data_IF_236959510270
#
_entry.id   IF_236959510270
#
_cell.length_a   1.000
_cell.length_b   1.000
_cell.length_c   1.000
_cell.angle_alpha   90.00
_cell.angle_beta   90.00
_cell.angle_gamma   90.00
#
_symmetry.space_group_name_H-M   'P 1'
#
loop_
_entity.id
_entity.type
_entity.pdbx_description
1 polymer ?
#
# COMPACT_ATOMS: atom_id res chain seq x y z
N UNK A 1 25.74 -21.84 -32.78
CA UNK A 1 24.64 -20.97 -33.31
C UNK A 1 23.61 -21.56 -32.02
N UNK A 2 23.27 -20.65 -31.35
CA UNK A 2 22.08 -20.91 -29.48
C UNK A 2 21.07 -20.19 -30.23
N UNK A 3 20.33 -21.12 -30.40
CA UNK A 3 18.87 -21.00 -30.83
C UNK A 3 18.10 -20.31 -29.85
N UNK A 4 18.12 -18.71 -29.91
CA UNK A 4 16.90 -18.16 -28.96
C UNK A 4 15.63 -18.21 -29.04
N UNK A 5 14.70 -19.48 -28.85
CA UNK A 5 13.80 -19.74 -28.91
C UNK A 5 12.86 -18.50 -28.23
N UNK A 6 11.97 -17.90 -28.82
CA UNK A 6 11.43 -16.95 -27.92
C UNK A 6 10.39 -17.24 -26.82
N UNK A 7 11.23 -17.02 -25.64
CA UNK A 7 10.73 -17.29 -24.33
C UNK A 7 8.88 -16.93 -23.96
N UNK A 8 8.10 -18.17 -23.96
CA UNK A 8 6.76 -17.88 -23.92
C UNK A 8 6.61 -16.66 -23.12
N UNK A 9 6.16 -15.45 -23.27
CA UNK A 9 5.79 -14.43 -22.51
C UNK A 9 4.51 -14.67 -21.70
N UNK A 10 4.67 -15.29 -21.05
CA UNK A 10 3.73 -15.82 -19.76
C UNK A 10 2.13 -14.94 -19.76
N UNK A 11 1.29 -15.15 -20.06
CA UNK A 11 0.58 -14.44 -20.71
C UNK A 11 -0.67 -13.36 -19.88
N UNK A 12 -0.45 -13.41 -18.40
CA UNK A 12 -1.55 -13.59 -17.53
C UNK A 12 -1.45 -12.31 -16.68
N UNK A 13 0.15 -11.81 -16.40
CA UNK A 13 0.33 -10.75 -15.21
C UNK A 13 0.67 -9.75 -15.93
N UNK A 14 -0.64 -8.85 -16.27
CA UNK A 14 -0.32 -7.78 -17.03
C UNK A 14 -0.95 -6.59 -15.49
N UNK A 15 0.42 -5.62 -15.89
CA UNK A 15 0.23 -4.20 -14.26
C UNK A 15 -1.36 -3.69 -14.27
N UNK A 16 -1.73 -3.70 -15.00
CA UNK A 16 -2.97 -3.75 -14.62
C UNK A 16 -3.87 -4.61 -14.17
N UNK A 17 -4.04 -6.02 -14.03
CA UNK A 17 -4.35 -6.96 -13.12
C UNK A 17 -3.63 -7.31 -11.69
N UNK A 18 -2.70 -6.84 -11.83
CA UNK A 18 -2.18 -6.65 -10.07
C UNK A 18 -2.54 -5.34 -9.44
N UNK A 19 -2.31 -4.56 -10.05
CA UNK A 19 -3.01 -3.22 -9.61
C UNK A 19 -4.80 -3.38 -8.98
N UNK A 20 -5.45 -4.15 -10.12
CA UNK A 20 -6.72 -4.11 -9.86
C UNK A 20 -7.18 -5.29 -8.36
N UNK A 21 -6.36 -6.52 -8.61
CA UNK A 21 -5.91 -7.17 -7.30
C UNK A 21 -5.58 -6.39 -6.15
N UNK A 22 -4.50 -5.12 -5.94
CA UNK A 22 -4.83 -4.51 -4.85
C UNK A 22 -5.71 -3.97 -4.36
N UNK A 23 -6.55 -3.32 -5.92
CA UNK A 23 -7.98 -2.27 -5.61
C UNK A 23 -8.59 -3.15 -4.63
N UNK A 24 -8.82 -4.22 -5.06
CA UNK A 24 -10.35 -5.54 -5.04
C UNK A 24 -10.08 -6.18 -3.27
N UNK A 25 -8.37 -6.46 -3.17
CA UNK A 25 -7.89 -6.75 -2.07
C UNK A 25 -8.36 -5.71 -1.14
N UNK A 26 -8.10 -4.16 -0.89
CA UNK A 26 -8.10 -3.40 -0.38
C UNK A 26 -9.81 -3.17 0.04
N UNK A 27 -10.54 -3.31 -0.66
CA UNK A 27 -11.90 -2.94 -0.75
C UNK A 27 -12.58 -3.99 0.45
N UNK A 28 -11.79 -5.44 0.60
CA UNK A 28 -12.67 -6.82 0.48
C UNK A 28 -11.86 -6.63 2.16
N UNK A 29 -10.73 -6.04 2.68
CA UNK A 29 -10.27 -6.10 3.84
C UNK A 29 -11.21 -6.12 4.92
N UNK A 30 -12.08 -5.13 5.22
CA UNK A 30 -12.55 -4.34 5.98
C UNK A 30 -13.92 -5.80 6.32
N UNK A 31 -14.49 -6.59 5.02
CA UNK A 31 -15.51 -8.06 5.39
C UNK A 31 -14.85 -8.85 6.48
N UNK A 32 -13.42 -9.25 6.22
CA UNK A 32 -12.75 -10.00 7.39
C UNK A 32 -13.47 -10.40 8.50
N UNK A 33 -13.95 -9.00 8.86
CA UNK A 33 -15.05 -9.03 10.41
C UNK A 33 -15.56 -10.03 10.23
N UNK A 34 -16.53 -10.41 9.13
CA UNK A 34 -17.57 -11.02 9.14
C UNK A 34 -17.23 -13.01 9.14
N UNK A 35 -16.02 -13.23 8.31
CA UNK A 35 -15.60 -14.25 8.87
C UNK A 35 -15.23 -14.78 9.95
N UNK A 36 -14.13 -13.37 10.91
CA UNK A 36 -13.91 -13.84 11.94
C UNK A 36 -15.25 -13.88 12.83
N UNK A 37 -15.72 -13.06 13.19
CA UNK A 37 -17.25 -13.24 13.50
C UNK A 37 -18.11 -14.78 13.40
N UNK A 38 -18.04 -15.41 12.39
CA UNK A 38 -18.50 -16.12 12.07
C UNK A 38 -17.81 -17.69 12.97
N UNK A 39 -16.83 -17.28 12.92
CA UNK A 39 -15.82 -18.42 13.31
C UNK A 39 -16.15 -18.48 14.99
N UNK A 40 -15.89 -17.10 15.35
CA UNK A 40 -15.82 -16.96 17.22
C UNK A 40 -17.62 -17.22 17.36
N UNK A 41 -18.19 -17.42 16.62
CA UNK A 41 -19.65 -17.75 17.24
C UNK A 41 -19.71 -19.09 16.92
N UNK A 42 -19.00 -19.68 16.40
CA UNK A 42 -19.07 -21.18 16.05
C UNK A 42 -17.78 -22.15 16.49
N UNK A 43 -16.82 -21.42 17.55
CA UNK A 43 -15.90 -21.41 18.16
C UNK A 43 -15.21 -21.20 19.14
N UNK A 44 -15.83 -20.37 19.27
CA UNK A 44 -15.54 -18.83 21.07
C UNK A 44 -14.48 -18.24 20.32
N UNK A 45 -14.26 -17.07 21.16
CA UNK A 45 -13.07 -15.96 21.35
C UNK A 45 -11.61 -16.85 21.32
N UNK A 46 -11.23 -16.98 22.34
CA UNK A 46 -10.32 -17.97 22.30
C UNK A 46 -9.48 -18.95 21.00
N UNK A 47 -10.67 -19.37 20.54
CA UNK A 47 -9.91 -20.49 19.33
C UNK A 47 -9.60 -19.20 18.33
N UNK A 48 -10.81 -18.39 17.89
CA UNK A 48 -10.44 -17.26 17.09
C UNK A 48 -9.71 -16.20 16.82
N UNK A 49 -9.23 -16.03 18.19
CA UNK A 49 -8.12 -15.47 18.08
C UNK A 49 -6.81 -15.88 18.29
N UNK A 50 -6.52 -17.28 17.93
CA UNK A 50 -5.26 -17.90 17.38
C UNK A 50 -5.26 -18.14 16.00
N UNK A 51 -6.28 -17.65 15.37
CA UNK A 51 -6.08 -18.23 13.54
C UNK A 51 -4.83 -16.90 12.96
N UNK A 52 -4.85 -15.62 14.04
CA UNK A 52 -4.21 -14.96 12.82
C UNK A 52 -2.41 -15.33 13.70
N UNK A 53 -2.32 -15.92 14.80
CA UNK A 53 -0.87 -16.06 14.81
C UNK A 53 -0.55 -17.81 14.54
N UNK A 54 -1.98 -18.63 13.74
CA UNK A 54 -1.78 -19.62 12.82
C UNK A 54 -1.07 -19.28 11.56
N UNK A 55 -1.67 -18.12 10.82
CA UNK A 55 -1.64 -17.67 9.41
C UNK A 55 -0.35 -17.21 9.91
N UNK A 56 0.20 -16.77 10.72
CA UNK A 56 1.63 -16.19 11.02
C UNK A 56 2.68 -16.91 10.55
N UNK A 57 2.43 -18.01 11.54
CA UNK A 57 3.48 -19.26 11.38
C UNK A 57 3.19 -19.67 10.37
N UNK A 58 2.29 -20.09 9.45
CA UNK A 58 2.48 -20.53 7.93
C UNK A 58 2.92 -19.87 6.94
N UNK A 59 2.75 -18.89 7.20
CA UNK A 59 3.71 -17.74 6.37
C UNK A 59 5.22 -18.02 6.68
N UNK A 60 5.48 -17.64 8.00
CA UNK A 60 6.65 -18.15 8.03
C UNK A 60 7.48 -19.51 7.81
N UNK A 61 6.77 -20.67 7.84
CA UNK A 61 6.95 -21.70 7.64
C UNK A 61 6.93 -22.09 6.02
N UNK A 62 6.04 -21.62 4.97
CA UNK A 62 6.09 -21.36 3.82
C UNK A 62 7.39 -20.36 3.32
N UNK A 63 7.38 -19.48 3.72
CA UNK A 63 9.11 -18.88 3.53
C UNK A 63 10.17 -19.24 3.97
N UNK A 64 10.62 -20.34 4.87
CA UNK A 64 11.46 -21.36 4.92
C UNK A 64 12.06 -22.04 3.94
N UNK A 65 10.52 -22.78 3.70
CA UNK A 65 10.62 -23.92 2.56
C UNK A 65 10.82 -22.96 1.53
N UNK A 66 10.42 -21.97 1.16
CA UNK A 66 10.70 -21.20 -0.20
C UNK A 66 12.03 -21.17 -0.16
N UNK A 67 12.77 -20.69 0.80
CA UNK A 67 14.27 -20.40 0.82
C UNK A 67 15.09 -21.86 0.20
N UNK A 68 14.27 -22.59 1.26
CA UNK A 68 14.92 -24.35 1.26
C UNK A 68 15.18 -24.16 -0.64
N UNK A 69 13.75 -24.46 -0.83
CA UNK A 69 13.87 -24.82 -2.58
C UNK A 69 14.20 -24.41 -3.19
N UNK A 70 13.91 -23.12 -3.23
CA UNK A 70 14.62 -22.01 -4.22
C UNK A 70 16.70 -21.99 -3.76
N UNK A 71 16.91 -22.78 -3.10
CA UNK A 71 18.19 -22.82 -2.76
C UNK A 71 18.77 -20.90 -2.62
N UNK A 72 18.27 -19.96 -2.33
CA UNK A 72 18.57 -19.25 -1.30
C UNK A 72 19.38 -19.32 -0.15
N UNK A 73 20.14 -18.66 -0.21
CA UNK A 73 21.31 -18.99 1.16
C UNK A 73 20.90 -18.48 2.72
N UNK A 74 20.90 -19.45 3.55
CA UNK A 74 20.15 -19.23 5.03
C UNK A 74 20.38 -18.02 5.89
N UNK A 75 21.62 -17.38 5.04
CA UNK A 75 21.57 -15.58 5.73
C UNK A 75 20.00 -15.25 6.01
N UNK A 76 19.37 -15.33 4.60
CA UNK A 76 18.24 -14.54 4.14
C UNK A 76 17.12 -14.89 5.17
N UNK A 77 17.50 -16.20 6.60
CA UNK A 77 16.59 -16.11 7.87
C UNK A 77 16.72 -14.90 8.79
N UNK A 78 18.08 -14.44 8.60
CA UNK A 78 18.24 -13.20 9.80
C UNK A 78 17.00 -11.75 9.46
N UNK A 79 16.09 -11.77 8.41
CA UNK A 79 15.27 -10.95 8.04
C UNK A 79 13.92 -11.25 8.78
N UNK A 80 13.73 -12.59 9.62
CA UNK A 80 12.84 -13.11 10.09
C UNK A 80 12.90 -12.49 11.89
N UNK A 81 13.99 -12.48 11.67
CA UNK A 81 14.42 -11.78 13.54
C UNK A 81 13.32 -10.44 13.90
N UNK A 82 13.66 -9.72 13.07
CA UNK A 82 12.78 -8.36 12.87
C UNK A 82 11.21 -8.46 12.82
N UNK A 83 10.84 -9.46 11.77
CA UNK A 83 9.86 -9.39 11.81
C UNK A 83 9.19 -10.04 12.88
N UNK A 84 9.93 -11.43 13.69
CA UNK A 84 9.47 -11.71 15.04
C UNK A 84 9.19 -10.74 15.80
N UNK A 85 9.96 -9.84 16.04
CA UNK A 85 10.16 -8.98 17.15
C UNK A 85 8.76 -7.89 16.89
N UNK A 86 8.75 -7.73 15.66
CA UNK A 86 7.67 -7.10 15.23
C UNK A 86 6.15 -7.88 15.78
N UNK A 87 5.85 -8.50 15.31
CA UNK A 87 4.71 -9.60 15.82
C UNK A 87 4.36 -9.60 17.01
N UNK A 88 5.63 -9.85 18.11
CA UNK A 88 5.57 -10.20 19.70
C UNK A 88 5.07 -8.91 20.08
N UNK A 89 5.66 -7.93 19.61
CA UNK A 89 5.22 -6.38 20.24
C UNK A 89 4.02 -5.81 19.65
N UNK A 90 3.45 -6.39 19.10
CA UNK A 90 2.02 -6.21 18.64
C UNK A 90 0.92 -7.05 18.99
N UNK A 91 1.34 -8.64 19.71
CA UNK A 91 0.60 -9.41 20.45
C UNK A 91 0.66 -9.25 21.73
N UNK A 92 1.80 -8.32 22.47
CA UNK A 92 2.06 -7.90 23.45
C UNK A 92 1.26 -6.62 23.68
N UNK A 93 1.13 -5.49 22.46
CA UNK A 93 0.49 -4.22 22.91
C UNK A 93 -0.87 -3.75 22.66
N UNK A 94 -1.93 -4.87 21.41
CA UNK A 94 -2.61 -4.80 21.28
C UNK A 94 -3.43 -6.62 22.07
N UNK A 95 -4.37 -5.64 22.60
CA UNK A 95 -4.67 -6.77 23.67
C UNK A 95 -6.21 -7.55 22.94
N UNK A 96 -6.61 -6.54 22.30
CA UNK A 96 -7.88 -7.29 21.46
C UNK A 96 -7.35 -8.35 20.37
N UNK A 97 -7.71 -9.75 20.33
CA UNK A 97 -7.09 -10.98 19.26
C UNK A 97 -7.83 -10.39 17.94
N UNK A 98 -8.86 -9.96 17.56
CA UNK A 98 -9.74 -9.45 16.70
C UNK A 98 -9.04 -8.87 15.59
N UNK A 99 -8.14 -7.55 16.42
CA UNK A 99 -6.90 -6.75 15.66
C UNK A 99 -6.20 -7.62 15.21
N UNK A 100 -5.72 -8.91 15.48
CA UNK A 100 -4.14 -9.47 15.07
C UNK A 100 -4.29 -9.92 13.99
N UNK A 101 -5.45 -10.04 12.84
CA UNK A 101 -6.13 -10.75 11.52
C UNK A 101 -5.55 -9.31 10.38
N UNK A 102 -4.59 -7.76 11.19
CA UNK A 102 -4.30 -7.18 10.41
C UNK A 102 -3.18 -7.71 9.63
N UNK A 103 -2.37 -8.45 10.99
CA UNK A 103 -0.86 -8.84 10.49
C UNK A 103 -0.76 -9.39 9.40
N UNK A 104 -0.96 -10.87 8.98
CA UNK A 104 -1.24 -11.32 7.96
C UNK A 104 -1.54 -10.67 6.77
N UNK A 105 -2.89 -9.79 7.19
CA UNK A 105 -3.69 -9.38 5.52
C UNK A 105 -2.79 -7.86 5.26
N UNK A 106 -1.70 -7.41 5.85
CA UNK A 106 -0.61 -6.42 5.89
C UNK A 106 0.59 -7.06 4.96
N UNK A 107 1.03 -8.09 5.90
CA UNK A 107 2.13 -8.65 4.92
C UNK A 107 2.15 -9.38 3.93
N UNK A 108 0.86 -10.01 3.15
CA UNK A 108 0.02 -10.08 1.79
C UNK A 108 0.01 -9.02 1.20
N UNK A 109 -0.16 -7.89 1.42
CA UNK A 109 -0.73 -6.54 1.10
C UNK A 109 0.78 -5.91 0.43
N UNK A 110 1.91 -5.96 1.29
CA UNK A 110 3.32 -5.44 1.04
C UNK A 110 3.78 -6.55 -0.16
N UNK A 111 3.07 -7.43 -0.08
CA UNK A 111 4.07 -8.61 -0.90
C UNK A 111 3.20 -8.50 -2.66
N UNK A 112 1.99 -8.03 -2.39
CA UNK A 112 1.08 -8.05 -3.50
C UNK A 112 1.60 -6.77 -4.21
N UNK A 113 1.89 -5.41 -3.49
CA UNK A 113 2.30 -4.05 -3.38
C UNK A 113 3.85 -4.47 -4.49
N UNK A 114 4.90 -4.81 -3.74
CA UNK A 114 6.07 -5.72 -4.14
C UNK A 114 5.93 -5.93 -5.69
N UNK A 115 5.15 -7.01 -5.53
CA UNK A 115 4.99 -7.62 -7.18
C UNK A 115 4.05 -6.89 -8.27
N UNK A 116 3.27 -5.97 -7.72
CA UNK A 116 2.85 -4.58 -8.85
C UNK A 116 4.16 -3.64 -8.95
N UNK A 117 4.82 -3.71 -8.35
CA UNK A 117 6.35 -2.40 -8.16
C UNK A 117 7.12 -2.85 -9.27
N UNK A 118 7.86 -4.26 -9.24
CA UNK A 118 8.51 -5.36 -9.08
C UNK A 118 8.63 -5.02 -10.70
N UNK A 119 6.98 -4.76 -11.67
CA UNK A 119 7.38 -5.20 -13.15
C UNK A 119 7.79 -3.72 -13.40
N UNK A 120 7.98 -2.71 -13.17
CA UNK A 120 8.52 -1.70 -13.37
C UNK A 120 9.31 -0.31 -12.86
N UNK A 121 9.42 -0.80 -11.62
CA UNK A 121 10.52 -0.51 -10.98
C UNK A 121 11.57 -1.17 -10.90
N UNK A 122 12.94 -0.34 -11.33
CA UNK A 122 14.23 -0.92 -11.31
C UNK A 122 15.34 -0.01 -10.46
N UNK A 123 14.69 0.92 -9.82
CA UNK A 123 15.68 1.84 -8.77
C UNK A 123 15.88 1.40 -7.72
N UNK A 124 17.40 2.17 -6.61
CA UNK A 124 16.95 1.72 -5.63
C UNK A 124 15.68 2.28 -4.71
N UNK A 125 15.91 1.44 -3.26
CA UNK A 125 14.08 2.17 -2.69
C UNK A 125 12.68 1.52 -2.58
N UNK A 126 12.63 0.65 -3.87
CA UNK A 126 11.27 -0.11 -4.30
C UNK A 126 11.10 -0.66 -2.95
N UNK A 127 11.73 -0.71 -1.92
CA UNK A 127 10.99 -1.67 -0.64
C UNK A 127 11.01 -0.12 -0.04
N UNK A 128 11.57 1.07 -0.10
CA UNK A 128 10.73 2.10 0.66
C UNK A 128 9.32 2.31 0.00
N UNK A 129 9.44 2.44 -1.18
CA UNK A 129 7.98 2.70 -1.77
C UNK A 129 6.98 1.55 -1.42
N UNK A 130 7.22 0.39 -1.12
CA UNK A 130 6.73 -0.86 -0.67
C UNK A 130 5.63 -0.67 0.02
N UNK A 131 6.95 -0.38 1.72
CA UNK A 131 6.42 0.21 2.74
C UNK A 131 5.48 1.26 2.48
N UNK A 132 5.53 2.57 1.81
CA UNK A 132 4.90 3.79 1.86
C UNK A 132 3.33 3.41 1.42
N UNK A 133 3.23 2.46 0.65
CA UNK A 133 1.91 2.34 -0.12
C UNK A 133 1.24 1.97 0.63
N UNK A 134 2.14 0.04 0.99
CA UNK A 134 1.39 -0.35 1.70
C UNK A 134 0.67 0.21 3.09
N UNK A 135 1.83 0.57 3.63
CA UNK A 135 0.95 1.42 5.05
C UNK A 135 -0.28 2.26 4.72
N UNK A 136 -0.34 3.34 3.47
CA UNK A 136 -1.04 4.42 3.47
C UNK A 136 -2.57 3.56 3.01
N UNK A 137 -2.14 2.11 2.42
CA UNK A 137 -3.04 1.08 2.21
C UNK A 137 -3.82 1.02 3.30
N UNK A 138 -3.14 0.67 4.38
CA UNK A 138 -3.32 0.59 5.84
C UNK A 138 -4.01 1.68 6.33
N UNK A 139 -4.12 3.05 5.94
CA UNK A 139 -4.96 4.37 6.24
C UNK A 139 -6.13 4.05 5.83
N UNK A 140 -6.35 3.68 4.41
CA UNK A 140 -7.33 3.43 3.42
C UNK A 140 -8.57 2.87 4.38
N UNK A 141 -7.94 1.29 4.24
CA UNK A 141 -9.05 0.00 5.19
C UNK A 141 -9.50 0.81 6.72
N UNK A 142 -8.58 1.71 7.20
CA UNK A 142 -9.23 2.28 8.68
C UNK A 142 -10.06 3.58 8.05
N UNK A 143 -10.00 4.27 7.26
CA UNK A 143 -10.80 5.10 6.24
C UNK A 143 -12.31 4.02 6.20
N UNK A 144 -11.55 3.23 5.41
CA UNK A 144 -13.31 2.08 5.23
C UNK A 144 -14.21 1.77 6.46
N UNK A 145 -12.79 1.09 7.96
CA UNK A 145 -13.83 1.14 8.57
C UNK A 145 -14.99 2.06 9.44
N UNK A 146 -13.95 3.00 9.38
CA UNK A 146 -14.95 4.53 9.79
C UNK A 146 -16.72 4.34 9.08
N UNK A 147 -16.66 4.04 8.10
CA UNK A 147 -17.79 3.91 6.97
C UNK A 147 -18.47 2.75 7.48
N UNK A 148 -17.70 1.64 7.73
CA UNK A 148 -18.32 0.73 7.38
C UNK A 148 -19.01 0.24 8.92
N UNK A 149 -20.25 -0.08 9.15
CA UNK A 149 -21.60 -0.15 10.08
C UNK A 149 -20.92 -0.74 11.46
N UNK A 150 -20.41 -1.78 11.57
CA UNK A 150 -19.61 -2.67 12.37
C UNK A 150 -18.59 -2.59 12.48
N UNK A 151 -17.81 -1.66 12.39
CA UNK A 151 -16.32 -1.61 12.51
C UNK A 151 -15.67 0.00 12.90
N UNK A 152 -14.82 0.47 13.47
CA UNK A 152 -14.48 1.91 14.01
C UNK A 152 -13.05 2.09 13.62
N UNK A 153 -12.71 2.99 13.06
CA UNK A 153 -11.54 3.86 13.01
C UNK A 153 -10.42 3.90 13.65
N UNK A 154 -9.42 3.13 13.41
CA UNK A 154 -8.55 3.21 14.98
C UNK A 154 -6.86 3.76 14.60
N UNK A 155 -6.36 4.66 15.25
CA UNK A 155 -5.19 4.60 15.36
C UNK A 155 -4.15 3.65 15.40
N UNK A 156 -4.72 2.54 16.42
CA UNK A 156 -3.99 1.15 16.87
C UNK A 156 -3.86 0.21 15.61
N UNK A 157 -5.23 0.46 15.33
CA UNK A 157 -5.15 -0.61 13.63
C UNK A 157 -4.32 0.27 12.36
N UNK A 158 -4.44 1.44 12.66
CA UNK A 158 -2.82 1.93 11.23
C UNK A 158 -1.87 1.49 11.60
N UNK A 159 -1.53 1.34 13.34
CA UNK A 159 0.25 1.44 13.23
C UNK A 159 0.06 -0.50 13.18
N UNK A 160 -0.83 -1.22 13.84
CA UNK A 160 -0.62 -2.67 13.27
C UNK A 160 -0.79 -3.37 11.62
N UNK A 161 -1.13 -2.15 10.84
CA UNK A 161 -0.95 -2.21 9.69
C UNK A 161 0.37 -2.18 8.99
N UNK A 162 0.70 -0.88 9.30
CA UNK A 162 2.35 -0.25 8.93
C UNK A 162 3.07 -1.35 9.65
N UNK A 163 2.84 -1.41 10.78
CA UNK A 163 4.41 -2.41 11.40
C UNK A 163 4.01 -3.62 10.72
N UNK A 164 2.86 -4.13 10.41
CA UNK A 164 2.83 -5.72 9.28
C UNK A 164 3.23 -5.75 8.30
N UNK A 165 2.66 -4.43 7.03
CA UNK A 165 3.49 -4.26 5.88
C UNK A 165 5.61 -4.27 6.59
N UNK A 166 5.70 -3.29 7.21
CA UNK A 166 7.25 -3.67 7.41
C UNK A 166 7.50 -4.98 7.40
N UNK A 167 6.72 -6.06 8.07
CA UNK A 167 7.14 -7.30 8.42
C UNK A 167 7.36 -7.49 6.58
N UNK A 168 5.88 -7.11 5.93
CA UNK A 168 6.27 -7.92 4.05
C UNK A 168 7.17 -7.35 3.86
N UNK A 169 7.87 -6.22 4.07
CA UNK A 169 8.99 -5.59 3.35
C UNK A 169 10.24 -6.64 3.70
N UNK A 170 10.39 -6.83 4.75
CA UNK A 170 11.69 -8.06 5.46
C UNK A 170 11.71 -9.32 4.82
N UNK A 171 10.19 -9.53 4.91
CA UNK A 171 10.24 -10.77 3.76
C UNK A 171 10.65 -10.79 3.05
N UNK A 172 10.34 -9.83 1.74
CA UNK A 172 10.46 -9.48 0.73
C UNK A 172 12.12 -9.56 0.52
N UNK A 173 12.84 -9.01 1.39
CA UNK A 173 14.28 -8.62 1.31
C UNK A 173 14.85 -9.66 1.39
N UNK A 174 14.08 -10.47 1.63
CA UNK A 174 14.91 -12.06 2.22
C UNK A 174 14.38 -13.18 1.03
N UNK A 175 13.60 -12.90 0.37
CA UNK A 175 13.19 -13.44 -1.05
C UNK A 175 13.61 -13.10 -2.09
N UNK A 176 14.22 -11.88 -2.32
CA UNK A 176 14.35 -11.57 -2.90
C UNK A 176 15.63 -10.31 -2.96
N UNK A 177 17.23 -11.13 -3.73
CA UNK A 177 18.12 -10.50 -3.67
C UNK A 177 18.32 -9.18 -4.29
N UNK A 178 17.74 -8.51 -3.93
CA UNK A 178 17.77 -7.14 -4.62
C UNK A 178 18.82 -6.69 -4.95
N UNK A 179 18.91 -6.11 -5.87
CA UNK A 179 20.06 -5.79 -6.97
C UNK A 179 20.61 -4.19 -6.34
N UNK A 180 21.40 -3.55 -5.44
CA UNK A 180 21.68 -1.98 -5.06
C UNK A 180 21.51 -1.15 -6.47
N UNK A 181 20.55 -0.90 -7.45
CA UNK A 181 20.23 -0.27 -7.94
C UNK A 181 20.69 1.47 -7.83
N UNK A 182 21.00 2.02 -8.53
CA UNK A 182 21.09 3.59 -7.69
C UNK A 182 20.05 4.61 -7.95
N UNK A 183 19.97 5.66 -7.11
CA UNK A 183 18.93 6.47 -6.36
C UNK A 183 18.61 7.42 -7.32
N UNK A 184 18.68 7.11 -8.96
CA UNK A 184 18.35 8.32 -10.10
C UNK A 184 17.05 8.44 -9.99
N UNK A 185 16.24 8.21 -9.36
CA UNK A 185 14.84 8.54 -9.19
C UNK A 185 14.64 9.49 -8.51
N UNK A 186 15.58 9.51 -7.48
CA UNK A 186 15.53 10.94 -6.92
C UNK A 186 15.59 12.41 -7.35
N UNK A 187 16.50 12.26 -8.45
CA UNK A 187 17.18 13.71 -9.17
C UNK A 187 16.08 13.45 -10.35
N UNK A 188 15.31 12.45 -10.37
CA UNK A 188 13.90 12.57 -11.44
C UNK A 188 12.69 13.28 -10.70
N UNK A 189 12.61 12.73 -9.96
CA UNK A 189 11.70 13.49 -8.86
C UNK A 189 11.92 15.14 -9.06
N UNK A 190 12.90 15.41 -8.67
CA UNK A 190 13.07 17.09 -9.12
C UNK A 190 12.85 17.72 -10.69
N UNK A 191 12.74 17.03 -11.16
CA UNK A 191 12.24 17.42 -12.56
C UNK A 191 10.73 17.59 -12.73
N UNK A 192 10.28 16.52 -12.01
CA UNK A 192 8.53 16.59 -12.02
C UNK A 192 7.95 17.56 -10.60
N UNK A 193 8.58 18.81 -10.45
CA UNK A 193 8.12 19.76 -9.19
C UNK A 193 6.67 19.66 -9.01
N UNK A 194 5.54 20.13 -9.98
CA UNK A 194 4.91 20.18 -10.23
C UNK A 194 3.33 18.84 -9.65
N UNK A 195 4.07 17.65 -9.95
CA UNK A 195 3.65 16.24 -9.44
C UNK A 195 4.42 15.80 -7.79
N UNK A 196 5.08 16.26 -7.57
CA UNK A 196 6.00 16.07 -6.38
C UNK A 196 5.33 17.22 -5.01
N UNK A 197 5.29 18.77 -5.67
CA UNK A 197 4.42 19.01 -4.71
C UNK A 197 2.98 19.13 -4.79
N UNK A 198 2.15 18.51 -5.66
CA UNK A 198 0.78 17.94 -5.78
C UNK A 198 0.52 16.24 -4.54
N UNK A 199 1.31 15.96 -4.84
CA UNK A 199 2.20 14.38 -3.96
C UNK A 199 1.92 14.90 -2.33
N UNK A 200 2.90 16.11 -1.91
CA UNK A 200 3.53 16.56 -0.75
C UNK A 200 1.83 16.80 -0.40
N UNK A 201 1.41 18.22 -0.81
CA UNK A 201 -0.13 18.84 -0.92
C UNK A 201 -0.67 17.67 -0.31
N UNK A 202 -1.03 16.39 -1.15
CA UNK A 202 -2.42 15.37 -0.54
C UNK A 202 -1.86 14.78 0.78
N UNK A 203 -0.41 14.18 0.57
CA UNK A 203 0.07 13.92 2.06
C UNK A 203 -0.56 14.84 3.47
N UNK A 204 -0.40 16.34 2.97
CA UNK A 204 -0.55 17.21 4.21
C UNK A 204 -2.07 16.66 4.37
N UNK A 205 -2.85 17.57 3.03
CA UNK A 205 -4.30 17.21 3.33
C UNK A 205 -4.97 15.94 4.21
N UNK A 206 -4.49 15.01 3.12
CA UNK A 206 -4.72 13.46 3.88
C UNK A 206 -4.60 13.24 5.29
N UNK A 207 -3.08 13.81 6.03
CA UNK A 207 -3.11 14.06 7.23
C UNK A 207 -3.77 14.57 8.45
N UNK A 208 -4.02 15.57 7.69
CA UNK A 208 -4.88 16.81 8.50
C UNK A 208 -6.28 16.13 8.91
N UNK A 209 -6.90 15.73 7.32
CA UNK A 209 -8.04 14.73 7.62
C UNK A 209 -8.57 13.33 7.98
N UNK A 210 -7.43 13.00 8.60
CA UNK A 210 -7.08 11.73 9.09
C UNK A 210 -7.12 12.03 10.64
N UNK A 211 -6.49 12.88 11.24
CA UNK A 211 -6.42 13.29 12.73
C UNK A 211 -7.83 14.22 12.98
N UNK A 212 -8.70 15.00 12.28
CA UNK A 212 -9.95 15.62 12.44
C UNK A 212 -10.98 14.45 12.44
N UNK A 213 -10.80 13.50 11.27
CA UNK A 213 -11.36 12.14 11.41
C UNK A 213 -12.06 11.45 13.36
N UNK A 214 -10.68 12.15 13.70
CA UNK A 214 -10.83 11.26 15.49
C UNK A 214 -11.60 11.98 16.20
N UNK A 215 -11.38 13.34 15.61
CA UNK A 215 -12.77 14.51 16.24
C UNK A 215 -13.97 14.40 15.99
N UNK A 216 -14.13 13.99 14.58
CA UNK A 216 -15.57 13.42 14.19
C UNK A 216 -16.39 12.27 14.62
N UNK A 217 -15.62 11.08 14.59
CA UNK A 217 -15.82 10.24 15.50
C UNK A 217 -16.16 10.19 16.82
N UNK A 218 -15.01 10.91 17.83
CA UNK A 218 -15.33 11.10 18.92
C UNK A 218 -16.94 11.68 19.52
N UNK A 219 -17.45 12.47 18.39
CA UNK A 219 -18.42 13.43 18.41
C UNK A 219 -19.84 13.29 17.91
N UNK A 220 -19.80 11.75 17.91
CA UNK A 220 -20.71 10.95 17.13
C UNK A 220 -21.12 10.50 16.14
N UNK A 221 -19.29 10.62 14.95
CA UNK A 221 -19.58 10.50 13.95
C UNK A 221 -20.07 11.26 12.71
N UNK A 222 -20.83 12.99 13.53
CA UNK A 222 -21.25 13.54 11.97
C UNK A 222 -20.36 14.91 11.92
N UNK A 223 -19.84 14.70 10.28
CA UNK A 223 -18.80 15.66 9.61
C UNK A 223 -19.21 17.00 10.73
N UNK A 224 -20.69 17.58 10.16
CA UNK A 224 -20.90 19.09 9.52
C UNK A 224 -20.72 19.47 11.39
N UNK A 225 -19.82 20.65 11.65
CA UNK A 225 -19.49 21.53 13.11
C UNK A 225 -18.24 20.48 13.79
N UNK A 226 -17.75 19.40 13.21
CA UNK A 226 -16.83 18.66 13.27
C UNK A 226 -15.37 18.80 12.68
N UNK A 227 -16.15 18.08 11.56
CA UNK A 227 -14.53 18.62 10.10
C UNK A 227 -14.77 20.03 9.77
N UNK A 228 -13.11 20.49 9.52
CA UNK A 228 -13.33 21.87 9.43
C UNK A 228 -13.72 22.05 7.66
N UNK A 229 -14.59 22.88 7.22
CA UNK A 229 -15.14 23.39 5.91
C UNK A 229 -14.17 23.89 5.09
N UNK A 230 -12.74 24.48 5.57
CA UNK A 230 -11.54 24.90 4.81
C UNK A 230 -10.81 23.75 4.41
N UNK A 231 -10.72 22.82 5.21
CA UNK A 231 -10.47 21.43 5.06
C UNK A 231 -11.24 20.36 3.45
N UNK A 232 -12.23 20.31 4.16
CA UNK A 232 -13.66 19.74 3.02
C UNK A 232 -12.90 20.23 1.75
N UNK A 233 -13.33 22.07 1.49
CA UNK A 233 -12.66 22.47 0.31
C UNK A 233 -11.80 22.26 -0.15
N UNK A 234 -10.63 22.02 0.82
CA UNK A 234 -9.17 21.32 0.06
C UNK A 234 -9.24 20.10 -0.73
N UNK A 235 -9.83 19.13 -0.02
CA UNK A 235 -10.09 17.79 0.04
C UNK A 235 -11.05 17.83 -1.09
N UNK A 236 -12.28 18.44 -1.52
CA UNK A 236 -13.07 18.69 -3.28
C UNK A 236 -12.07 19.30 -4.08
N UNK A 237 -11.12 20.24 -4.02
CA UNK A 237 -9.98 21.00 -4.83
C UNK A 237 -9.26 19.61 -4.85
N UNK A 238 -8.24 19.20 -4.14
CA UNK A 238 -7.20 17.96 -4.59
C UNK A 238 -8.23 16.95 -5.52
N UNK A 239 -9.16 16.41 -5.10
CA UNK A 239 -10.18 15.28 -5.82
C UNK A 239 -10.35 15.45 -7.37
N UNK A 240 -9.93 16.93 -8.04
CA UNK A 240 -10.39 17.55 -8.88
C UNK A 240 -9.18 17.89 -9.64
N UNK A 241 -8.26 18.76 -8.93
CA UNK A 241 -6.96 19.21 -9.73
C UNK A 241 -5.91 18.00 -10.01
N UNK A 242 -6.00 16.60 -8.66
CA UNK A 242 -5.01 16.06 -8.99
C UNK A 242 -5.25 15.00 -10.07
N UNK A 243 -6.47 14.98 -10.77
CA UNK A 243 -6.17 14.12 -12.08
C UNK A 243 -6.31 15.02 -13.33
N UNK A 244 -6.29 16.15 -13.31
CA UNK A 244 -6.26 16.86 -14.21
C UNK A 244 -4.77 17.17 -14.49
N UNK A 245 -3.99 17.53 -13.41
CA UNK A 245 -2.62 17.50 -13.55
C UNK A 245 -1.77 16.11 -13.93
N UNK A 246 -2.35 15.16 -13.22
CA UNK A 246 -1.84 13.67 -13.87
C UNK A 246 -2.22 13.39 -15.35
N UNK A 247 -3.50 13.78 -15.90
CA UNK A 247 -3.56 13.81 -17.36
C UNK A 247 -2.33 14.62 -17.87
N UNK A 248 -2.60 16.14 -17.61
CA UNK A 248 -1.78 16.92 -18.42
C UNK A 248 -0.17 16.73 -18.33
N UNK A 249 -0.13 16.31 -17.19
CA UNK A 249 1.89 15.45 -17.29
C UNK A 249 2.05 14.21 -18.62
N UNK A 250 0.91 13.26 -18.20
CA UNK A 250 0.75 11.87 -19.08
C UNK A 250 0.98 12.09 -20.60
N UNK A 251 0.01 13.17 -20.66
CA UNK A 251 0.06 13.39 -22.11
C UNK A 251 1.79 14.70 -22.49
N UNK A 252 1.88 15.33 -21.38
CA UNK A 252 3.73 15.53 -21.66
C UNK A 252 4.81 14.38 -21.99
N UNK A 253 4.68 13.82 -20.99
CA UNK A 253 6.25 12.93 -21.11
C UNK A 253 5.64 11.60 -22.08
N UNK A 254 4.15 11.33 -22.69
CA UNK A 254 3.89 10.16 -24.07
C UNK A 254 4.19 11.36 -25.50
N UNK A 255 4.51 12.45 -25.16
CA UNK A 255 4.84 12.95 -26.64
C UNK A 255 6.10 12.32 -27.12
N UNK A 256 6.53 11.93 -28.23
CA UNK A 256 7.67 11.38 -28.88
C UNK A 256 8.43 12.69 -28.68
N UNK A 257 9.95 12.38 -27.81
CA UNK A 257 10.59 13.07 -27.92
C UNK A 257 10.99 13.37 -29.36
N UNK A 258 11.24 14.40 -30.34
CA UNK A 258 11.13 14.05 -31.69
C UNK A 258 12.54 13.78 -32.09
N UNK A 259 12.96 12.41 -32.82
CA UNK A 259 13.18 11.95 -34.08
C UNK A 259 14.19 12.76 -34.52
N UNK A 260 14.94 13.34 -34.01
CA UNK A 260 16.09 13.88 -34.81
C UNK A 260 17.66 13.85 -34.11
N UNK A 261 17.46 12.80 -33.34
CA UNK A 261 18.26 12.02 -32.29
C UNK A 261 19.28 11.35 -32.86
N UNK A 262 19.95 11.31 -34.29
CA UNK A 262 20.57 10.00 -34.61
C UNK A 262 21.70 10.31 -33.83
N UNK A 263 21.75 9.52 -32.84
CA UNK A 263 22.87 9.26 -31.98
C UNK A 263 22.25 7.89 -30.90
N UNK A 264 23.33 6.68 -31.27
CA UNK A 264 23.65 5.46 -31.03
C UNK A 264 24.22 5.40 -29.80
N UNK A 265 23.80 5.85 -28.29
CA UNK A 265 23.68 5.58 -27.41
C UNK A 265 22.86 4.70 -26.89
N UNK A 266 23.52 3.45 -26.23
CA UNK A 266 22.82 2.49 -25.25
C UNK A 266 21.80 2.70 -24.66
N UNK A 267 20.64 2.15 -24.62
CA UNK A 267 19.27 2.21 -23.85
C UNK A 267 19.70 2.46 -22.25
N UNK A 268 19.97 3.97 -22.11
CA UNK A 268 19.23 4.66 -20.89
C UNK A 268 18.16 3.97 -20.58
N UNK A 269 18.76 3.38 -19.27
CA UNK A 269 17.28 2.70 -18.51
C UNK A 269 16.43 4.08 -18.27
N UNK A 270 15.18 3.77 -18.20
CA UNK A 270 13.93 4.65 -18.50
C UNK A 270 14.15 5.27 -16.72
N UNK A 271 14.40 6.22 -17.05
CA UNK A 271 14.96 7.11 -15.35
C UNK A 271 13.50 7.58 -14.97
N UNK A 272 12.17 8.08 -15.92
CA UNK A 272 11.16 8.23 -15.74
C UNK A 272 10.09 7.03 -15.60
N UNK A 273 10.37 5.63 -16.13
CA UNK A 273 9.94 4.44 -15.19
C UNK A 273 9.57 4.48 -13.87
N UNK A 274 11.20 4.99 -13.12
CA UNK A 274 10.63 5.06 -11.74
C UNK A 274 10.53 5.75 -10.87
N UNK A 275 9.94 7.04 -11.43
CA UNK A 275 9.78 8.71 -11.35
C UNK A 275 8.16 8.29 -10.81
N UNK A 276 7.78 7.86 -12.09
CA UNK A 276 6.29 7.53 -12.24
C UNK A 276 5.48 6.31 -11.05
N UNK A 277 6.70 5.67 -10.58
CA UNK A 277 6.10 4.17 -9.59
C UNK A 277 5.95 5.18 -8.22
N UNK A 278 7.23 6.11 -7.90
CA UNK A 278 6.89 7.01 -6.93
C UNK A 278 5.51 7.90 -6.73
N UNK A 279 5.38 8.39 -8.01
CA UNK A 279 4.00 9.44 -7.98
C UNK A 279 2.89 8.84 -8.24
N UNK A 280 2.38 8.18 -8.81
CA UNK A 280 1.03 7.19 -9.46
C UNK A 280 0.21 6.17 -8.44
N UNK A 281 1.44 5.21 -7.85
CA UNK A 281 0.67 4.57 -6.86
C UNK A 281 0.10 5.80 -5.34
N UNK A 282 0.98 6.22 -5.34
CA UNK A 282 1.05 7.09 -3.90
C UNK A 282 -0.39 8.23 -3.90
N UNK A 283 -0.53 8.65 -5.88
CA UNK A 283 -1.63 10.13 -5.78
C UNK A 283 -2.88 9.25 -5.73
N UNK A 284 -3.08 7.57 -6.71
CA UNK A 284 -3.98 6.97 -6.62
C UNK A 284 -4.46 6.78 -5.33
N UNK A 285 -3.55 6.91 -4.22
CA UNK A 285 -3.70 6.12 -2.68
C UNK A 285 -4.89 7.45 -2.42
N UNK A 286 -4.35 8.93 -2.13
CA UNK A 286 -4.44 10.02 -1.83
C UNK A 286 -6.06 10.31 -2.18
N UNK A 287 -6.00 10.13 -3.61
CA UNK A 287 -7.31 10.42 -4.07
C UNK A 287 -8.51 9.38 -3.92
N UNK A 288 -8.64 8.11 -3.53
CA UNK A 288 -9.15 7.64 -2.97
C UNK A 288 -9.78 7.53 -1.35
N UNK A 289 -8.49 8.07 -0.46
CA UNK A 289 -8.95 8.52 0.44
C UNK A 289 -9.82 9.75 0.49
N UNK A 290 -9.88 10.29 -0.48
CA UNK A 290 -10.33 11.75 -0.72
C UNK A 290 -11.78 11.90 -1.03
N UNK A 291 -11.79 11.13 -1.82
CA UNK A 291 -13.10 10.51 -2.28
C UNK A 291 -14.00 9.58 -0.98
N UNK A 292 -13.49 8.84 -0.45
CA UNK A 292 -14.14 8.57 1.01
C UNK A 292 -14.70 9.65 1.93
N UNK A 293 -13.59 10.24 1.98
CA UNK A 293 -14.81 11.19 2.90
C UNK A 293 -15.43 12.03 2.34
N UNK A 294 -15.37 12.13 0.82
CA UNK A 294 -16.58 13.09 0.43
C UNK A 294 -17.63 12.47 -0.06
N UNK A 295 -17.86 11.08 -0.02
CA UNK A 295 -19.17 10.09 0.13
C UNK A 295 -19.67 10.57 1.25
N UNK A 296 -19.02 10.13 2.14
CA UNK A 296 -19.35 10.58 3.57
C UNK A 296 -19.81 12.16 3.97
N UNK A 297 -18.84 12.76 3.29
CA UNK A 297 -19.82 14.53 3.31
C UNK A 297 -20.95 14.34 2.36
N UNK A 298 -21.26 14.01 1.43
CA UNK A 298 -22.50 13.96 0.59
C UNK A 298 -23.94 13.06 0.75
N UNK A 299 -23.20 11.91 1.41
CA UNK A 299 -24.54 10.86 1.86
C UNK A 299 -24.64 11.28 3.67
N UNK A 300 -23.89 12.15 4.23
CA UNK A 300 -24.52 12.19 5.71
C UNK A 300 -24.42 11.09 6.12
N UNK A 301 -23.55 10.02 6.02
CA UNK A 301 -23.06 8.87 6.91
C UNK A 301 -22.54 8.93 8.31
N UNK A 302 -22.72 8.24 9.16
CA UNK A 302 -22.07 8.59 10.29
C UNK A 302 -20.55 8.03 10.32
N UNK A 303 -19.83 8.30 10.24
CA UNK A 303 -18.09 8.24 10.49
C UNK A 303 -17.78 7.21 11.53
N UNK A 304 -17.33 6.71 12.24
CA UNK A 304 -17.33 5.84 13.58
C UNK A 304 -16.02 5.05 13.76
#
# INVERSE_FOLDING_TARGET
>A
MTDQSPQPRSRIQSRAVLWGLIAIYTLLIPNAIYIYRFIEARFGLLFAGKIPLVIVILLGAGYVVYLWRSKLGWTKLLYMIPSAVIVLAIFRLEANPNKHIHIPEYILMAWLVYFAMKKDYRGGGMLILVFICASMLGVVDELEQGIHPGRTYGWTDMLVNTSSALIGVFTNLGLTGHQESGWDWMEGLKRVKPLSGLVLAGIIINTLMCFYLFRVQANGGVLKGYYPDWLLILNYLFLVLAPLLFLKFNRITRLPLNLNQKQSKPLVHDKTGNVRCWIYPILAILLFMDLLLIFVSITGLTFK
#
